data_IF_090762516326
#
_entry.id   IF_090762516326
#
_cell.length_a   1.000
_cell.length_b   1.000
_cell.length_c   1.000
_cell.angle_alpha   90.00
_cell.angle_beta   90.00
_cell.angle_gamma   90.00
#
_symmetry.space_group_name_H-M   'P 1'
#
loop_
_entity.id
_entity.type
_entity.pdbx_description
1 polymer ?
#
# COMPACT_ATOMS: atom_id res chain seq x y z
N UNK A 1 -24.81 1.19 26.65
CA UNK A 1 -24.64 0.91 25.27
C UNK A 1 -23.64 1.58 24.18
N UNK A 2 -23.73 2.98 24.09
CA UNK A 2 -23.26 3.81 23.51
C UNK A 2 -21.39 3.45 23.50
N UNK A 3 -20.90 3.06 24.66
CA UNK A 3 -19.68 2.99 24.82
C UNK A 3 -18.93 2.07 23.70
N UNK A 4 -20.34 1.20 23.07
CA UNK A 4 -19.44 -0.31 22.16
C UNK A 4 -18.74 0.53 20.77
N UNK A 5 -19.37 2.04 20.56
CA UNK A 5 -19.17 2.44 19.72
C UNK A 5 -17.85 3.21 20.09
N UNK A 6 -17.06 3.23 20.75
CA UNK A 6 -15.67 3.63 20.61
C UNK A 6 -14.84 2.90 19.67
N UNK A 7 -15.27 1.31 19.86
CA UNK A 7 -14.25 0.70 19.25
C UNK A 7 -14.10 0.60 17.52
N UNK A 8 -15.64 0.55 17.19
CA UNK A 8 -15.74 0.86 15.90
C UNK A 8 -15.30 2.45 15.56
N UNK A 9 -14.89 3.44 16.33
CA UNK A 9 -14.54 4.88 15.93
C UNK A 9 -12.97 4.31 15.68
N UNK A 10 -12.46 4.28 16.90
CA UNK A 10 -11.08 3.58 16.53
C UNK A 10 -10.14 3.05 15.59
N UNK A 11 -11.18 1.81 15.09
CA UNK A 11 -11.35 1.19 13.65
C UNK A 11 -11.46 2.11 12.74
N UNK A 12 -11.83 2.48 12.79
CA UNK A 12 -12.12 3.64 11.57
C UNK A 12 -11.45 4.68 11.18
N UNK A 13 -11.27 4.97 12.42
CA UNK A 13 -10.01 6.38 12.35
C UNK A 13 -8.78 5.45 11.97
N UNK A 14 -8.31 4.32 12.13
CA UNK A 14 -6.88 3.65 11.80
C UNK A 14 -7.47 3.05 10.62
N UNK A 15 -8.11 2.66 9.52
CA UNK A 15 -8.70 2.56 8.51
C UNK A 15 -8.72 3.80 7.10
N UNK A 16 -8.77 4.89 7.76
CA UNK A 16 -8.44 6.26 7.57
C UNK A 16 -6.91 6.64 6.98
N UNK A 17 -6.13 5.85 7.35
CA UNK A 17 -4.50 6.06 7.39
C UNK A 17 -4.37 7.13 6.22
N UNK A 18 -3.56 7.91 6.20
CA UNK A 18 -3.02 8.47 4.64
C UNK A 18 -2.70 7.67 4.03
N UNK A 19 -3.20 8.10 2.74
CA UNK A 19 -2.04 7.97 1.09
C UNK A 19 -0.56 8.10 1.49
N UNK A 20 -0.05 7.00 1.02
CA UNK A 20 1.38 7.28 0.52
C UNK A 20 1.81 8.24 -0.22
N UNK A 21 0.92 8.20 -1.24
CA UNK A 21 0.63 9.40 -2.45
C UNK A 21 -0.05 9.63 -2.66
N UNK A 22 -0.66 11.06 -2.73
CA UNK A 22 -1.40 11.93 -2.90
C UNK A 22 -1.46 12.07 -4.18
N UNK A 23 -2.52 12.57 -4.50
CA UNK A 23 -3.04 12.82 -6.07
C UNK A 23 -2.21 13.86 -7.16
N UNK A 24 -0.91 15.01 -5.83
CA UNK A 24 -0.30 15.33 -6.36
C UNK A 24 1.02 15.44 -5.44
N UNK A 25 1.47 13.82 -5.85
CA UNK A 25 2.81 13.73 -5.62
C UNK A 25 3.29 14.30 -6.54
N UNK A 26 4.99 14.27 -6.39
CA UNK A 26 5.84 15.22 -7.41
C UNK A 26 6.91 13.48 -8.01
N UNK A 27 7.04 13.95 -9.21
CA UNK A 27 8.31 12.57 -9.51
C UNK A 27 9.19 13.41 -8.82
N UNK A 28 10.23 11.97 -8.28
CA UNK A 28 10.91 11.39 -7.05
C UNK A 28 10.43 11.57 -5.88
N UNK A 29 9.25 11.76 -5.28
CA UNK A 29 9.02 11.41 -4.34
C UNK A 29 8.73 10.02 -3.95
N UNK A 30 9.34 9.74 -2.76
CA UNK A 30 9.99 8.40 -2.31
C UNK A 30 9.19 8.12 -0.99
N UNK A 31 8.31 7.08 -0.71
CA UNK A 31 7.89 6.83 0.59
C UNK A 31 8.42 5.33 0.86
N UNK A 32 8.98 5.84 2.40
CA UNK A 32 10.10 4.21 2.55
C UNK A 32 9.30 3.89 3.93
N UNK A 33 9.52 2.59 4.91
CA UNK A 33 9.30 2.21 5.84
C UNK A 33 8.78 1.22 5.82
N UNK A 34 8.78 0.36 7.38
CA UNK A 34 8.51 -0.94 8.04
C UNK A 34 7.70 -1.39 7.40
N UNK A 35 7.47 -2.53 6.81
CA UNK A 35 5.45 -3.07 6.30
C UNK A 35 5.04 -3.40 7.64
N UNK A 36 3.64 -2.91 8.33
CA UNK A 36 3.41 -3.30 9.33
C UNK A 36 2.43 -4.41 8.97
N UNK A 37 1.55 -4.06 8.20
CA UNK A 37 0.40 -5.23 7.86
C UNK A 37 0.31 -5.10 6.71
N UNK A 38 -0.36 -6.01 5.95
CA UNK A 38 -0.46 -6.32 4.45
C UNK A 38 -2.09 -6.63 4.24
N UNK A 39 -2.91 -6.32 3.71
CA UNK A 39 -4.58 -7.22 3.62
C UNK A 39 -5.17 -6.90 1.97
N UNK A 40 -6.33 -6.99 2.58
CA UNK A 40 -7.03 -6.62 1.38
C UNK A 40 -8.54 -5.85 2.00
N UNK A 41 -8.94 -4.84 1.25
CA UNK A 41 -10.31 -4.21 1.82
C UNK A 41 -11.01 -4.08 0.57
N UNK A 42 -12.31 -3.52 0.26
CA UNK A 42 -13.89 -3.33 -0.69
C UNK A 42 -12.86 -2.24 -1.16
N UNK A 43 -12.62 -1.86 -2.26
CA UNK A 43 -12.09 -0.90 -2.89
C UNK A 43 -13.58 0.30 -3.06
N UNK A 44 -13.40 1.68 -2.68
CA UNK A 44 -14.74 2.35 -2.80
C UNK A 44 -14.87 2.99 -4.48
N UNK A 45 -16.39 2.91 -4.58
CA UNK A 45 -16.58 3.40 -5.76
C UNK A 45 -16.01 4.79 -5.91
N UNK A 46 -15.43 5.11 -7.06
CA UNK A 46 -15.11 6.51 -7.81
C UNK A 46 -16.42 7.21 -8.22
N UNK A 47 -16.34 8.25 -7.03
CA UNK A 47 -17.64 9.27 -7.62
C UNK A 47 -18.83 8.37 -7.05
N UNK A 48 -18.70 7.44 -6.09
CA UNK A 48 -20.19 6.86 -5.58
C UNK A 48 -20.73 7.69 -3.87
N UNK A 49 -21.69 7.05 -3.67
CA UNK A 49 -22.03 7.73 -2.17
C UNK A 49 -21.04 7.02 -1.32
N UNK A 50 -20.89 7.51 -0.33
CA UNK A 50 -20.11 7.73 1.05
C UNK A 50 -20.18 6.23 1.41
N UNK A 51 -18.88 5.53 1.46
CA UNK A 51 -19.28 3.63 1.94
C UNK A 51 -19.79 3.19 0.71
N UNK A 52 -20.10 3.43 -0.72
CA UNK A 52 -20.31 2.59 -1.65
C UNK A 52 -18.89 1.85 -2.69
N UNK A 53 -19.22 0.81 -2.42
CA UNK A 53 -18.06 -0.34 -2.73
C UNK A 53 -18.27 -0.45 -4.54
N UNK A 54 -16.88 -0.41 -4.46
CA UNK A 54 -16.70 -0.91 -6.24
C UNK A 54 -17.07 -2.45 -6.58
N UNK A 55 -17.94 -2.69 -7.56
CA UNK A 55 -18.25 -3.85 -7.87
C UNK A 55 -18.04 -4.20 -9.46
N UNK A 56 -17.57 -5.57 -9.94
CA UNK A 56 -17.68 -5.87 -11.08
C UNK A 56 -18.46 -5.93 -11.65
N UNK A 57 -18.49 -6.61 -13.44
CA UNK A 57 -19.45 -6.70 -13.85
C UNK A 57 -20.34 -8.30 -13.58
N UNK A 58 -19.69 -8.85 -12.48
CA UNK A 58 -20.89 -10.06 -12.00
C UNK A 58 -21.53 -9.61 -11.10
N UNK A 59 -20.76 -8.23 -10.39
CA UNK A 59 -21.82 -8.00 -8.85
C UNK A 59 -20.63 -8.60 -7.91
N UNK A 60 -19.45 -9.08 -8.10
CA UNK A 60 -18.54 -9.08 -7.02
C UNK A 60 -17.99 -8.04 -6.51
N UNK A 61 -18.00 -7.61 -4.88
CA UNK A 61 -17.25 -6.82 -4.89
C UNK A 61 -15.31 -6.77 -5.35
N UNK A 62 -15.38 -5.75 -5.89
CA UNK A 62 -13.51 -5.19 -5.87
C UNK A 62 -12.79 -5.51 -4.68
N UNK A 63 -11.73 -6.04 -4.52
CA UNK A 63 -10.94 -5.93 -3.69
C UNK A 63 -10.02 -5.11 -4.02
N UNK A 64 -9.24 -4.09 -3.01
CA UNK A 64 -7.92 -3.65 -3.33
C UNK A 64 -6.87 -3.93 -2.15
N UNK A 65 -5.46 -4.23 -2.59
CA UNK A 65 -4.60 -4.25 -1.94
C UNK A 65 -4.35 -3.29 -0.96
N UNK A 66 -3.58 -3.25 0.31
CA UNK A 66 -2.82 -2.27 0.72
C UNK A 66 -1.90 -2.60 1.51
N UNK A 67 -0.52 -1.85 1.76
CA UNK A 67 0.05 -2.27 2.66
C UNK A 67 0.44 -0.92 3.59
N UNK A 68 0.84 -1.12 4.86
CA UNK A 68 0.83 -0.03 5.67
C UNK A 68 2.19 -0.25 6.26
N UNK A 69 3.04 1.22 5.70
CA UNK A 69 4.40 1.12 6.24
C UNK A 69 4.56 1.98 7.46
N UNK A 70 5.32 1.94 8.34
CA UNK A 70 5.52 2.71 9.60
C UNK A 70 6.74 3.71 9.25
N UNK A 71 6.27 5.18 8.50
CA UNK A 71 7.31 5.71 7.85
C UNK A 71 7.98 6.77 9.20
N UNK A 72 8.88 7.15 8.73
CA UNK A 72 9.14 8.77 9.69
C UNK A 72 8.20 9.61 9.59
N UNK A 73 7.22 9.63 8.76
CA UNK A 73 6.61 10.89 9.15
C UNK A 73 4.84 9.97 9.86
N UNK A 74 5.02 8.89 9.95
CA UNK A 74 3.88 8.23 10.68
C UNK A 74 3.26 6.60 9.93
N UNK A 75 2.39 5.84 10.55
CA UNK A 75 2.33 5.10 9.58
C UNK A 75 1.22 5.59 7.86
N UNK A 76 1.69 4.94 7.26
CA UNK A 76 0.85 5.54 5.70
C UNK A 76 0.60 4.31 5.07
N UNK A 77 -0.67 4.43 4.11
CA UNK A 77 -1.09 3.31 3.30
C UNK A 77 -0.98 3.22 1.77
N UNK A 78 -0.17 2.12 1.59
CA UNK A 78 0.19 1.79 -0.20
C UNK A 78 -0.82 1.32 -0.49
N UNK A 79 -1.48 1.22 -2.20
CA UNK A 79 -2.53 0.96 -2.37
C UNK A 79 -1.69 0.54 -3.78
N UNK A 80 -0.99 -0.44 -3.84
CA UNK A 80 -0.45 -0.93 -5.56
C UNK A 80 -1.52 -1.65 -6.20
N UNK A 81 -1.22 -1.00 -7.43
CA UNK A 81 -2.40 -1.52 -8.55
C UNK A 81 -1.45 -1.08 -9.94
N UNK A 82 -1.98 -2.28 -10.68
CA UNK A 82 -0.57 -1.94 -12.07
C UNK A 82 0.64 -1.66 -12.17
N UNK A 83 0.76 -0.81 -12.20
CA UNK A 83 2.39 -0.16 -12.48
C UNK A 83 3.33 -0.96 -10.80
N UNK A 84 2.52 0.15 -9.52
CA UNK A 84 3.09 0.20 -8.48
C UNK A 84 2.98 -1.34 -8.27
N UNK A 85 2.47 -2.19 -8.33
CA UNK A 85 2.18 -3.97 -8.19
C UNK A 85 3.65 -4.33 -8.85
N UNK A 86 3.49 -4.38 -10.04
CA UNK A 86 4.73 -4.58 -10.80
C UNK A 86 6.02 -4.04 -10.32
N UNK A 87 6.08 -2.53 -10.13
CA UNK A 87 7.30 -2.35 -9.41
C UNK A 87 8.38 -3.14 -8.04
N UNK A 88 6.93 -3.11 -7.22
CA UNK A 88 6.74 -3.88 -5.99
C UNK A 88 7.32 -5.47 -6.40
N UNK A 89 6.91 -5.72 -7.15
CA UNK A 89 7.33 -7.46 -7.36
C UNK A 89 8.83 -7.50 -8.53
N UNK A 90 8.94 -6.47 -8.93
CA UNK A 90 10.05 -6.76 -9.58
C UNK A 90 11.20 -6.25 -8.35
N UNK A 91 11.00 -5.72 -7.46
CA UNK A 91 11.67 -5.54 -6.34
C UNK A 91 11.87 -6.86 -5.20
N UNK A 92 10.87 -7.47 -4.86
CA UNK A 92 10.48 -8.83 -4.69
C UNK A 92 11.68 -9.89 -5.47
N UNK A 93 11.50 -9.65 -6.43
CA UNK A 93 12.52 -10.69 -7.11
C UNK A 93 13.78 -10.50 -6.92
N UNK A 94 14.16 -9.04 -6.78
CA UNK A 94 15.68 -8.68 -6.94
C UNK A 94 15.78 -9.00 -5.46
N UNK A 95 14.96 -9.23 -5.24
CA UNK A 95 15.43 -9.52 -3.05
C UNK A 95 15.59 -10.75 -3.06
N UNK A 96 14.75 -11.89 -4.08
CA UNK A 96 15.29 -13.14 -4.41
C UNK A 96 13.74 -13.47 -2.79
N UNK A 97 13.14 -12.73 -2.45
CA UNK A 97 11.80 -12.56 -1.96
C UNK A 97 10.41 -13.48 -2.75
N UNK A 98 9.99 -14.28 -2.05
CA UNK A 98 8.72 -15.50 -2.20
C UNK A 98 7.84 -14.70 -1.92
N UNK A 99 7.91 -13.62 -0.87
CA UNK A 99 6.10 -13.35 0.04
C UNK A 99 7.13 -11.87 1.13
N UNK A 100 5.88 -11.27 1.10
CA UNK A 100 6.50 -10.12 2.43
C UNK A 100 6.47 -10.99 3.52
N UNK A 101 7.41 -9.94 4.16
CA UNK A 101 7.83 -10.07 5.42
C UNK A 101 7.37 -8.74 6.29
N UNK A 102 6.51 -9.23 7.50
CA UNK A 102 6.43 -8.05 8.30
C UNK A 102 7.72 -7.55 9.03
N UNK A 103 8.00 -6.78 9.06
CA UNK A 103 9.07 -5.65 9.38
C UNK A 103 10.00 -5.88 8.48
N UNK A 104 9.94 -5.83 6.98
CA UNK A 104 10.48 -5.89 6.12
C UNK A 104 10.96 -4.50 5.79
N UNK A 105 11.22 -3.82 5.26
CA UNK A 105 11.40 -2.56 4.57
C UNK A 105 11.29 -2.08 2.84
N UNK A 106 10.12 -1.44 2.75
CA UNK A 106 9.93 -1.75 1.52
C UNK A 106 10.06 0.13 1.19
N UNK A 107 10.53 0.60 0.11
CA UNK A 107 10.93 2.01 -0.20
C UNK A 107 10.41 2.25 -1.91
N UNK A 108 9.06 2.55 -2.17
CA UNK A 108 8.53 2.94 -2.99
C UNK A 108 9.01 4.72 -3.67
N UNK A 109 8.98 4.51 -4.87
CA UNK A 109 9.41 6.09 -5.89
C UNK A 109 8.66 5.97 -6.55
N UNK A 110 7.86 7.72 -6.88
CA UNK A 110 7.32 7.60 -7.98
C UNK A 110 7.76 8.51 -9.01
N UNK A 111 7.94 7.82 -10.32
CA UNK A 111 8.78 8.18 -11.41
C UNK A 111 8.39 9.49 -12.45
N UNK A 112 7.28 9.51 -12.03
CA UNK A 112 6.63 10.46 -13.20
C UNK A 112 5.44 9.93 -13.85
N UNK A 113 4.23 10.72 -14.87
CA UNK A 113 3.67 10.28 -15.43
C UNK A 113 4.40 8.48 -16.62
N UNK A 114 3.45 8.11 -17.01
CA UNK A 114 4.08 7.04 -18.43
C UNK A 114 4.10 7.90 -19.66
N UNK A 115 5.29 7.94 -20.34
CA UNK A 115 5.03 8.23 -21.58
C UNK A 115 3.94 8.80 -22.70
N UNK A 116 3.54 7.16 -22.02
CA UNK A 116 2.72 6.06 -23.63
C UNK A 116 1.57 6.65 -22.70
N UNK A 117 1.27 6.78 -21.96
CA UNK A 117 -0.32 7.10 -20.47
C UNK A 117 -0.42 7.65 -20.09
N UNK A 118 -0.41 9.55 -20.53
CA UNK A 118 -0.38 10.27 -19.23
C UNK A 118 -1.25 10.07 -17.90
N UNK A 119 -2.13 9.32 -18.12
CA UNK A 119 -3.01 8.71 -16.66
C UNK A 119 -2.45 7.74 -15.86
N UNK A 120 -1.55 7.12 -16.37
CA UNK A 120 -0.49 6.06 -15.38
C UNK A 120 0.42 6.45 -14.93
N UNK A 121 0.94 6.22 -13.54
CA UNK A 121 1.89 6.60 -13.06
C UNK A 121 3.02 5.70 -13.16
N UNK A 122 4.54 6.03 -13.20
CA UNK A 122 5.06 4.90 -12.82
C UNK A 122 5.92 5.04 -11.60
N UNK A 123 6.32 4.49 -11.56
CA UNK A 123 7.01 3.78 -9.71
C UNK A 123 8.44 2.97 -9.99
N UNK A 124 9.02 3.04 -9.21
CA UNK A 124 9.92 1.96 -8.84
C UNK A 124 9.73 1.81 -7.21
N UNK A 125 10.82 0.42 -7.16
CA UNK A 125 10.65 -0.20 -5.56
C UNK A 125 11.95 -0.89 -5.45
N UNK A 126 12.09 -0.45 -3.97
CA UNK A 126 13.10 -1.69 -3.24
C UNK A 126 12.53 -2.21 -1.86
N UNK A 127 13.19 -3.58 -1.97
CA UNK A 127 12.25 -4.44 -1.03
C UNK A 127 13.73 -4.70 -0.56
N UNK A 128 13.78 -4.58 1.06
CA UNK A 128 15.00 -5.01 1.78
C UNK A 128 14.11 -6.31 2.77
N UNK A 129 14.26 -7.36 2.69
CA UNK A 129 13.98 -8.44 3.66
C UNK A 129 14.40 -8.22 5.18
N UNK A 130 13.49 -8.66 6.01
CA UNK A 130 14.03 -8.20 7.62
C UNK A 130 15.14 -9.26 7.29
N UNK A 131 16.38 -8.67 8.15
CA UNK A 131 16.93 -9.36 8.28
C UNK A 131 17.01 -10.26 8.84
N UNK A 132 17.21 -11.60 9.38
CA UNK A 132 17.03 -12.91 9.62
C UNK A 132 18.59 -14.02 10.08
N UNK A 133 19.54 -13.08 9.13
CA UNK A 133 20.92 -14.13 9.40
C UNK A 133 21.44 -14.11 10.59
N UNK A 134 21.40 -12.95 11.41
CA UNK A 134 22.11 -12.76 12.25
C UNK A 134 21.48 -13.58 14.06
N UNK A 135 20.09 -13.57 13.49
CA UNK A 135 19.25 -14.58 14.28
C UNK A 135 19.38 -16.22 14.10
N UNK A 136 19.69 -16.37 12.51
CA UNK A 136 19.96 -17.69 12.16
C UNK A 136 21.73 -18.22 12.51
N UNK A 137 22.31 -16.75 12.63
CA UNK A 137 24.11 -17.01 12.92
C UNK A 137 24.04 -17.59 14.81
N UNK A 138 23.04 -17.07 15.55
CA UNK A 138 23.66 -17.78 16.98
C UNK A 138 23.28 -19.04 16.96
#
# INVERSE_FOLDING_TARGET
MTSIKYGQRFKRAAAKLPNAFGKDAAPGATVYGRITKIGEQPKLKYGGAPGEVDTDDAGNVVMQLFITLDTPGGLKNLYPASRMEQAIGHAMDAAGADDFDIGATLSVTYVGPDPDNDKARLYTAVYTPQTRAHRGAV
#
